data_IF_014921292205
#
_entry.id   IF_014921292205
#
_cell.length_a   1.000
_cell.length_b   1.000
_cell.length_c   1.000
_cell.angle_alpha   90.00
_cell.angle_beta   90.00
_cell.angle_gamma   90.00
#
_symmetry.space_group_name_H-M   'P 1'
#
loop_
_entity.id
_entity.type
_entity.pdbx_description
1 polymer ?
#
# COMPACT_ATOMS: atom_id res chain seq x y z
N UNK A 1 56.45 -32.80 -42.84
CA UNK A 1 57.97 -31.73 -42.93
C UNK A 1 56.78 -30.42 -42.61
N UNK A 2 57.44 -29.63 -41.85
CA UNK A 2 56.64 -28.41 -41.15
C UNK A 2 56.99 -27.23 -42.08
N UNK A 3 56.05 -26.02 -41.74
CA UNK A 3 55.87 -24.67 -42.54
C UNK A 3 54.88 -24.72 -43.32
N UNK A 4 53.87 -23.38 -43.06
CA UNK A 4 53.67 -22.44 -42.70
C UNK A 4 52.64 -21.67 -43.20
N UNK A 5 52.43 -20.89 -41.91
CA UNK A 5 51.69 -19.29 -42.15
C UNK A 5 50.52 -18.50 -43.11
N UNK A 6 49.53 -17.64 -42.73
CA UNK A 6 49.71 -16.98 -41.68
C UNK A 6 47.94 -16.27 -42.28
N UNK A 7 46.78 -15.90 -41.39
CA UNK A 7 46.09 -15.22 -41.49
C UNK A 7 45.68 -14.57 -42.68
N UNK A 8 44.21 -14.78 -42.73
CA UNK A 8 43.04 -13.56 -43.72
C UNK A 8 42.45 -13.47 -42.14
N UNK A 9 41.94 -12.10 -41.51
CA UNK A 9 41.21 -11.49 -41.10
C UNK A 9 40.61 -10.65 -42.01
N UNK A 10 39.42 -11.32 -42.18
CA UNK A 10 37.89 -10.56 -42.68
C UNK A 10 37.14 -10.00 -41.53
N UNK A 11 37.37 -8.55 -41.88
CA UNK A 11 36.33 -8.45 -41.18
C UNK A 11 34.55 -8.12 -41.49
N UNK A 12 34.15 -8.65 -41.14
CA UNK A 12 32.73 -8.19 -41.63
C UNK A 12 31.76 -8.28 -40.23
N UNK A 13 31.78 -6.96 -39.53
CA UNK A 13 31.09 -6.34 -38.71
C UNK A 13 29.78 -6.40 -39.05
N UNK A 14 28.64 -7.30 -39.20
CA UNK A 14 27.35 -7.14 -39.17
C UNK A 14 27.03 -6.33 -37.76
N UNK A 15 26.45 -5.35 -38.79
CA UNK A 15 25.52 -4.11 -38.02
C UNK A 15 24.28 -5.13 -37.46
N UNK A 16 24.74 -5.54 -36.35
CA UNK A 16 22.74 -5.63 -35.45
C UNK A 16 22.09 -4.49 -35.39
N UNK A 17 20.59 -4.57 -36.39
CA UNK A 17 19.88 -3.24 -35.67
C UNK A 17 19.38 -3.73 -34.29
N UNK A 18 19.94 -2.45 -33.22
CA UNK A 18 19.26 -2.10 -32.27
C UNK A 18 17.89 -1.67 -32.49
N UNK A 19 16.63 -2.89 -32.86
CA UNK A 19 15.26 -2.09 -33.12
C UNK A 19 15.65 -2.08 -31.40
N UNK A 20 15.60 -0.65 -30.90
CA UNK A 20 14.85 0.35 -29.83
C UNK A 20 13.58 -0.04 -29.79
N UNK A 21 13.17 -0.83 -29.00
CA UNK A 21 11.56 -0.70 -29.01
C UNK A 21 11.84 0.63 -28.03
N UNK A 22 10.95 1.53 -28.62
CA UNK A 22 10.43 2.62 -27.52
C UNK A 22 9.27 1.61 -27.11
N UNK A 23 9.69 0.79 -26.01
CA UNK A 23 8.21 1.24 -24.92
C UNK A 23 7.88 2.42 -24.36
N UNK A 24 6.85 2.88 -25.43
CA UNK A 24 6.28 3.91 -24.27
C UNK A 24 6.32 3.71 -23.02
N UNK A 25 7.00 4.41 -22.29
CA UNK A 25 6.82 4.65 -20.79
C UNK A 25 5.30 5.45 -21.03
N UNK A 26 4.34 4.42 -20.71
CA UNK A 26 2.80 4.86 -20.09
C UNK A 26 3.23 5.44 -19.10
N UNK A 27 3.22 6.62 -18.75
CA UNK A 27 2.74 7.70 -17.41
C UNK A 27 2.29 6.23 -16.32
N UNK A 28 3.53 5.84 -15.70
CA UNK A 28 2.50 5.20 -14.44
C UNK A 28 1.55 5.21 -13.83
N UNK A 29 0.60 4.21 -14.21
CA UNK A 29 -0.96 5.20 -13.55
C UNK A 29 -0.84 5.65 -11.92
N UNK A 30 -1.03 6.36 -12.15
CA UNK A 30 -1.22 7.11 -10.17
C UNK A 30 -1.54 6.24 -9.92
N UNK A 31 -1.43 5.11 -9.16
CA UNK A 31 -1.88 4.31 -8.14
C UNK A 31 -3.08 5.45 -7.08
N UNK A 32 -3.94 5.57 -7.57
CA UNK A 32 -4.62 6.40 -6.86
C UNK A 32 -4.89 6.81 -5.33
N UNK A 33 -3.71 6.27 -5.07
CA UNK A 33 -3.56 5.52 -3.25
C UNK A 33 -4.32 4.54 -3.34
N UNK A 34 -4.08 3.74 -2.75
CA UNK A 34 -4.54 2.66 -2.07
C UNK A 34 -5.77 2.98 -1.27
N UNK A 35 -6.88 2.30 -1.77
CA UNK A 35 -8.29 2.65 -0.80
C UNK A 35 -8.29 1.72 0.44
N UNK A 36 -8.10 2.31 1.84
CA UNK A 36 -7.87 1.07 2.59
C UNK A 36 -8.20 1.76 4.02
N UNK A 37 -7.93 1.01 5.05
CA UNK A 37 -8.11 1.31 6.35
C UNK A 37 -7.01 1.44 7.11
N UNK A 38 -6.58 2.14 8.14
CA UNK A 38 -5.55 1.96 9.04
C UNK A 38 -5.91 2.04 10.24
N UNK A 39 -5.60 1.11 11.47
CA UNK A 39 -6.33 1.27 12.65
C UNK A 39 -4.91 1.27 13.71
N UNK A 40 -5.06 2.05 14.59
CA UNK A 40 -4.16 2.56 15.49
C UNK A 40 -5.09 2.24 16.61
N UNK A 41 -3.81 1.73 17.61
CA UNK A 41 -4.34 1.26 19.41
C UNK A 41 -4.33 -0.15 19.25
N UNK A 42 -5.10 -0.31 20.80
CA UNK A 42 -5.58 0.21 21.78
C UNK A 42 -4.48 1.00 22.33
N UNK A 43 -4.51 2.54 22.63
CA UNK A 43 -3.03 3.13 23.49
C UNK A 43 -4.24 4.11 24.51
N UNK A 44 -3.31 4.19 25.60
CA UNK A 44 -3.94 4.65 26.47
C UNK A 44 -3.24 4.27 27.87
N UNK A 45 -3.90 5.33 29.02
CA UNK A 45 -3.00 4.74 30.58
C UNK A 45 -4.03 4.85 31.36
N UNK A 46 -4.48 3.35 32.51
CA UNK A 46 -5.61 4.00 33.61
C UNK A 46 -6.97 3.66 32.91
N UNK A 47 -7.76 4.33 33.12
CA UNK A 47 -9.22 3.94 32.66
C UNK A 47 -9.93 4.43 31.71
N UNK A 48 -8.42 5.15 30.60
CA UNK A 48 -9.05 5.57 29.06
C UNK A 48 -8.52 4.90 27.88
N UNK A 49 -8.54 4.54 26.96
CA UNK A 49 -8.28 3.76 25.92
C UNK A 49 -8.53 4.66 24.28
N UNK A 50 -7.94 4.55 23.11
CA UNK A 50 -8.22 5.13 22.20
C UNK A 50 -8.16 4.15 21.65
N UNK A 51 -8.74 4.51 20.20
CA UNK A 51 -8.77 2.87 19.14
C UNK A 51 -9.01 4.16 17.82
N UNK A 52 -8.20 4.09 17.40
CA UNK A 52 -8.38 5.26 16.04
C UNK A 52 -8.35 4.29 14.61
N UNK A 53 -8.67 5.22 13.58
CA UNK A 53 -8.99 4.52 12.76
C UNK A 53 -9.09 5.77 11.52
N UNK A 54 -8.43 5.56 10.12
CA UNK A 54 -7.83 6.16 9.53
C UNK A 54 -8.77 5.70 8.04
N UNK A 55 -9.51 6.50 7.40
CA UNK A 55 -9.87 6.00 5.95
C UNK A 55 -8.66 6.35 5.15
N UNK A 56 -8.01 5.75 4.29
CA UNK A 56 -6.95 6.16 3.16
C UNK A 56 -7.68 6.22 2.01
N UNK A 57 -8.93 6.15 1.81
CA UNK A 57 -9.39 6.17 0.31
C UNK A 57 -9.97 7.71 0.39
N UNK A 58 -10.17 7.86 -1.05
CA UNK A 58 -10.70 9.30 -1.74
C UNK A 58 -11.69 9.74 -1.45
N UNK A 59 -12.78 9.29 -0.80
CA UNK A 59 -14.19 9.29 -0.67
C UNK A 59 -14.31 8.98 0.81
N UNK A 60 -15.32 10.05 1.30
CA UNK A 60 -16.05 9.11 3.06
C UNK A 60 -16.39 8.19 2.66
N UNK A 61 -16.09 7.50 4.20
CA UNK A 61 -16.33 6.21 4.08
C UNK A 61 -17.09 6.19 5.67
N UNK A 62 -18.19 5.25 5.93
CA UNK A 62 -18.26 5.33 7.81
C UNK A 62 -17.65 3.60 8.49
N UNK A 63 -17.26 4.03 9.45
CA UNK A 63 -16.46 3.05 10.38
C UNK A 63 -17.27 2.68 11.29
N UNK A 64 -16.88 1.65 12.14
CA UNK A 64 -17.26 1.54 13.60
C UNK A 64 -15.83 0.61 14.18
N UNK A 65 -15.57 0.57 15.28
CA UNK A 65 -14.74 -0.70 16.18
C UNK A 65 -15.95 -1.48 16.67
N UNK A 66 -15.52 -2.66 16.56
CA UNK A 66 -15.61 -3.69 17.39
C UNK A 66 -14.73 -4.48 18.18
N UNK A 67 -15.22 -4.04 19.81
CA UNK A 67 -14.51 -4.74 21.12
C UNK A 67 -14.91 -6.01 21.14
N UNK A 68 -14.42 -7.53 21.44
CA UNK A 68 -14.71 -8.62 21.58
C UNK A 68 -15.79 -8.22 22.97
N UNK A 69 -14.92 -7.91 23.57
CA UNK A 69 -15.36 -7.70 24.72
C UNK A 69 -16.91 -6.53 25.24
N UNK A 70 -16.67 -5.46 24.40
CA UNK A 70 -17.81 -4.49 24.68
C UNK A 70 -18.66 -4.16 23.49
N UNK A 71 -18.78 -5.20 22.45
CA UNK A 71 -19.12 -5.27 21.06
C UNK A 71 -19.01 -3.95 19.93
N UNK A 72 -19.93 -3.90 19.25
CA UNK A 72 -19.98 -2.99 18.48
C UNK A 72 -19.86 -1.35 18.72
N UNK A 73 -19.23 -0.56 18.27
CA UNK A 73 -19.21 0.89 18.68
C UNK A 73 -20.20 2.05 17.44
N UNK A 74 -20.33 2.61 17.84
CA UNK A 74 -21.20 3.96 17.28
C UNK A 74 -20.44 3.96 15.52
N UNK A 75 -20.96 4.01 14.24
CA UNK A 75 -20.63 4.58 13.34
C UNK A 75 -20.21 5.76 13.22
N UNK A 76 -19.26 5.97 12.42
CA UNK A 76 -18.93 7.45 12.32
C UNK A 76 -17.87 7.68 10.89
N UNK A 77 -19.09 8.18 9.71
CA UNK A 77 -18.33 8.93 8.41
C UNK A 77 -17.17 9.39 9.06
N UNK A 78 -15.80 8.85 8.06
CA UNK A 78 -14.85 9.65 8.07
C UNK A 78 -13.99 10.39 6.76
N UNK A 79 -13.81 11.15 7.02
CA UNK A 79 -13.17 12.20 5.87
C UNK A 79 -12.25 11.34 4.83
N UNK A 80 -12.11 11.52 3.69
CA UNK A 80 -10.89 11.24 2.55
C UNK A 80 -9.45 11.59 3.74
N UNK A 81 -8.52 10.84 3.78
CA UNK A 81 -7.33 10.79 4.63
C UNK A 81 -7.53 11.42 6.27
N UNK A 82 -8.90 11.15 6.50
CA UNK A 82 -8.87 11.54 8.17
C UNK A 82 -8.82 10.80 9.13
N UNK A 83 -8.75 10.90 10.17
CA UNK A 83 -8.88 10.22 11.46
C UNK A 83 -10.23 10.41 12.67
N UNK A 84 -10.71 9.21 12.66
CA UNK A 84 -11.45 9.14 13.76
C UNK A 84 -11.23 8.12 15.11
N UNK A 85 -11.49 8.36 16.42
CA UNK A 85 -11.25 8.19 17.48
C UNK A 85 -12.64 7.37 18.35
N UNK A 86 -12.19 6.54 18.86
CA UNK A 86 -13.08 6.13 20.03
C UNK A 86 -12.27 6.01 21.16
N UNK A 87 -12.64 6.32 22.29
CA UNK A 87 -12.35 6.77 23.58
C UNK A 87 -13.21 5.94 24.31
N UNK A 88 -12.62 5.02 25.17
CA UNK A 88 -13.64 4.13 25.89
C UNK A 88 -12.84 3.55 27.10
N UNK A 89 -13.30 2.97 28.05
CA UNK A 89 -12.51 2.70 29.40
C UNK A 89 -12.04 1.00 29.60
N UNK A 90 -12.60 0.41 28.33
CA UNK A 90 -12.52 -0.78 27.60
C UNK A 90 -11.47 -0.91 27.29
N UNK A 91 -10.31 -1.75 27.62
CA UNK A 91 -9.06 -2.70 27.01
C UNK A 91 -9.40 -3.37 25.81
N UNK A 92 -9.38 -3.69 25.18
CA UNK A 92 -9.10 -4.78 24.19
C UNK A 92 -8.48 -5.15 22.73
N UNK A 93 -7.33 -5.94 23.12
CA UNK A 93 -6.18 -6.30 22.19
C UNK A 93 -6.86 -6.95 20.69
N UNK A 94 -7.91 -7.69 20.89
CA UNK A 94 -8.53 -8.00 19.79
C UNK A 94 -9.74 -7.40 19.47
N UNK A 95 -9.61 -6.31 18.94
CA UNK A 95 -10.49 -5.00 18.60
C UNK A 95 -10.37 -5.42 17.02
N UNK A 96 -11.35 -5.48 16.20
CA UNK A 96 -11.31 -4.53 14.65
C UNK A 96 -12.51 -3.78 14.22
N UNK A 97 -11.88 -3.08 12.61
CA UNK A 97 -12.42 -2.14 12.19
C UNK A 97 -13.74 -2.58 11.26
N UNK A 98 -15.03 -2.64 11.22
CA UNK A 98 -15.81 -2.76 10.47
C UNK A 98 -16.74 -1.55 9.74
N UNK A 99 -16.62 -1.25 8.04
CA UNK A 99 -16.99 -0.59 7.77
C UNK A 99 -18.98 -0.91 7.75
N UNK A 100 -19.60 0.39 7.59
CA UNK A 100 -20.74 0.80 8.05
C UNK A 100 -21.26 2.14 6.76
#
# INVERSE_FOLDING_TARGET
MHLRRITALGAATVLSLATATALSTQPASADPGFCGVRAFGPKGSGAKWIYAVRNKCSKTHSFRIVLSAAGKQVCKPISPNDWEAWSLITLDKNWWVEAC
#
